data_IF_842632791511
#
_entry.id   IF_842632791511
#
_cell.length_a   1.000
_cell.length_b   1.000
_cell.length_c   1.000
_cell.angle_alpha   90.00
_cell.angle_beta   90.00
_cell.angle_gamma   90.00
#
_symmetry.space_group_name_H-M   'P 1'
#
loop_
_entity.id
_entity.type
_entity.pdbx_description
1 polymer ?
#
# COMPACT_ATOMS: atom_id res chain seq x y z
N UNK A 1 13.72 1.33 8.16
CA UNK A 1 13.29 0.21 7.11
C UNK A 1 14.15 -0.93 7.63
N UNK A 2 13.98 -2.27 7.27
CA UNK A 2 14.99 -3.20 7.81
C UNK A 2 14.65 -4.49 7.02
N UNK A 3 15.22 -5.27 6.21
CA UNK A 3 14.96 -6.48 5.73
C UNK A 3 16.02 -7.90 6.55
N UNK A 4 16.01 -7.14 7.87
CA UNK A 4 16.21 -8.35 9.29
C UNK A 4 14.80 -9.55 9.47
N UNK A 5 15.15 -10.28 9.60
CA UNK A 5 13.49 -10.91 9.72
C UNK A 5 13.43 -10.84 11.17
N UNK A 6 12.20 -10.36 12.02
CA UNK A 6 11.51 -10.16 13.36
C UNK A 6 10.69 -11.48 13.70
N UNK A 7 11.10 -12.39 13.35
CA UNK A 7 9.90 -13.49 13.57
C UNK A 7 8.38 -13.59 13.23
N UNK A 8 7.78 -12.31 12.68
CA UNK A 8 6.62 -12.12 11.97
C UNK A 8 6.94 -12.00 10.65
N UNK A 9 7.94 -11.41 10.17
CA UNK A 9 7.93 -10.88 9.04
C UNK A 9 9.84 -11.18 8.15
N UNK A 10 9.99 -11.45 7.29
CA UNK A 10 11.22 -11.54 6.06
C UNK A 10 11.64 -9.52 6.38
N UNK A 11 11.25 -8.63 6.74
CA UNK A 11 11.16 -7.42 6.33
C UNK A 11 10.24 -6.73 6.90
N UNK A 12 10.81 -5.19 7.58
CA UNK A 12 9.57 -4.05 7.20
C UNK A 12 9.91 -2.97 7.15
N UNK A 13 9.10 -1.94 6.73
CA UNK A 13 9.54 -0.57 6.88
C UNK A 13 8.55 0.18 7.96
N UNK A 14 8.99 0.48 9.22
CA UNK A 14 8.46 1.18 10.25
C UNK A 14 7.73 2.85 9.69
N UNK A 15 6.87 2.79 9.75
CA UNK A 15 6.16 4.17 10.04
C UNK A 15 5.60 4.97 10.91
N UNK A 16 5.77 6.39 11.45
CA UNK A 16 5.05 7.31 12.51
C UNK A 16 4.09 7.64 12.31
N UNK A 17 2.87 6.35 12.09
CA UNK A 17 1.98 7.06 11.72
C UNK A 17 0.99 7.51 12.77
N UNK A 18 -0.11 7.86 12.50
CA UNK A 18 -1.72 8.77 13.55
C UNK A 18 -2.47 7.02 13.70
N UNK A 19 -2.40 6.90 15.01
CA UNK A 19 -3.49 6.00 15.81
C UNK A 19 -4.36 5.73 15.25
N UNK A 20 -5.50 6.94 14.54
CA UNK A 20 -6.73 6.68 14.16
C UNK A 20 -6.90 7.12 12.93
N UNK A 21 -7.07 5.70 11.94
CA UNK A 21 -7.49 5.97 10.56
C UNK A 21 -8.74 6.63 10.23
N UNK A 22 -9.87 6.62 10.79
CA UNK A 22 -10.81 7.02 10.84
C UNK A 22 -10.81 8.52 10.49
N UNK A 23 -9.67 9.37 11.06
CA UNK A 23 -9.50 10.85 10.91
C UNK A 23 -8.72 11.03 9.26
N UNK A 24 -8.20 10.07 9.03
CA UNK A 24 -7.87 10.28 7.53
C UNK A 24 -8.70 10.57 6.69
N UNK A 25 -8.03 12.51 5.81
CA UNK A 25 -8.48 12.73 4.84
C UNK A 25 -9.05 11.44 3.82
N UNK A 26 -9.69 12.03 2.70
CA UNK A 26 -9.87 10.87 1.32
C UNK A 26 -8.79 10.66 0.42
N UNK A 27 -7.46 11.78 0.30
CA UNK A 27 -6.22 12.05 0.00
C UNK A 27 -4.78 10.93 0.53
N UNK A 28 -5.07 11.03 2.26
CA UNK A 28 -4.48 10.28 3.14
C UNK A 28 -4.84 8.73 2.97
N UNK A 29 -6.08 8.52 2.89
CA UNK A 29 -6.32 7.28 2.48
C UNK A 29 -5.91 6.63 1.57
N UNK A 30 -6.30 6.99 0.52
CA UNK A 30 -5.17 6.84 -1.39
C UNK A 30 -3.83 6.46 -0.71
N UNK A 31 -3.33 7.49 -0.27
CA UNK A 31 -2.20 7.36 -0.17
C UNK A 31 -1.10 6.11 0.56
N UNK A 32 -2.38 6.45 1.75
CA UNK A 32 -1.76 4.89 2.63
C UNK A 32 -2.24 3.97 1.58
N UNK A 33 -3.16 3.44 1.31
CA UNK A 33 -3.39 2.37 0.25
C UNK A 33 -2.53 2.11 -0.89
N UNK A 34 -1.87 3.12 -1.36
CA UNK A 34 -0.80 3.05 -2.52
C UNK A 34 0.43 2.61 -1.54
N UNK A 35 0.96 2.91 -0.21
CA UNK A 35 2.10 2.50 0.05
C UNK A 35 2.35 1.44 0.71
N UNK A 36 0.69 0.86 1.38
CA UNK A 36 0.73 -0.72 1.71
C UNK A 36 0.65 -1.42 0.31
N UNK A 37 0.39 -1.24 -0.67
CA UNK A 37 0.53 -1.93 -1.78
C UNK A 37 1.49 -1.44 -2.84
N UNK A 38 2.53 -1.12 -2.44
CA UNK A 38 3.91 -0.74 -2.79
C UNK A 38 4.89 -1.50 -2.82
N UNK A 39 4.82 -2.24 -1.95
CA UNK A 39 5.39 -3.39 -1.84
C UNK A 39 5.20 -4.57 -2.99
N UNK A 40 3.93 -4.83 -2.87
CA UNK A 40 3.01 -5.47 -4.19
C UNK A 40 4.15 -5.19 -5.44
N UNK A 41 3.51 -3.78 -5.73
CA UNK A 41 3.92 -3.20 -7.35
C UNK A 41 5.54 -3.51 -7.10
N UNK A 42 6.07 -3.26 -6.24
CA UNK A 42 7.88 -3.39 -6.57
C UNK A 42 8.20 -4.51 -6.82
N UNK A 43 7.79 -6.02 -6.48
CA UNK A 43 7.59 -7.40 -6.47
C UNK A 43 7.48 -7.40 -7.90
N UNK A 44 6.10 -6.92 -8.65
CA UNK A 44 5.54 -7.08 -9.44
C UNK A 44 6.70 -6.25 -10.66
N UNK A 45 6.53 -5.69 -10.34
CA UNK A 45 7.79 -4.42 -11.53
C UNK A 45 8.80 -5.04 -11.66
N UNK A 46 9.95 -5.78 -10.66
CA UNK A 46 10.95 -5.89 -10.81
C UNK A 46 11.40 -7.91 -10.79
N UNK A 47 10.67 -8.40 -9.62
CA UNK A 47 10.46 -9.77 -9.95
C UNK A 47 9.42 -10.79 -11.01
N UNK A 48 8.10 -10.18 -11.91
CA UNK A 48 7.56 -10.32 -12.55
C UNK A 48 6.09 -11.15 -11.80
N UNK A 49 6.46 -11.33 -10.29
CA UNK A 49 5.35 -12.09 -9.28
C UNK A 49 4.96 -11.12 -7.81
N UNK A 50 4.36 -11.57 -7.01
CA UNK A 50 4.09 -11.12 -5.48
C UNK A 50 3.90 -12.25 -5.19
N UNK A 51 4.02 -12.80 -4.10
CA UNK A 51 3.70 -14.06 -3.39
C UNK A 51 3.60 -13.60 -1.84
N UNK A 52 4.26 -12.81 -1.47
CA UNK A 52 4.15 -12.35 -0.03
C UNK A 52 3.15 -11.84 0.62
N UNK A 53 2.65 -10.84 0.25
CA UNK A 53 1.67 -9.71 0.84
C UNK A 53 0.24 -10.17 1.79
N UNK A 54 0.53 -11.41 2.35
CA UNK A 54 -1.07 -11.85 2.84
C UNK A 54 -1.08 -11.10 3.74
N UNK A 55 -0.17 -10.30 4.35
CA UNK A 55 -0.52 -9.40 5.86
C UNK A 55 -1.06 -7.94 5.59
N UNK A 56 -0.47 -7.18 4.28
CA UNK A 56 -0.82 -6.25 3.67
C UNK A 56 -1.77 -6.41 3.18
N UNK A 57 -2.04 -7.31 2.63
CA UNK A 57 -3.86 -7.62 1.75
C UNK A 57 -5.00 -6.93 2.70
N UNK A 58 -5.14 -7.15 3.90
CA UNK A 58 -5.82 -7.55 5.14
C UNK A 58 -6.26 -5.79 5.30
N UNK A 59 -5.21 -5.17 5.57
CA UNK A 59 -4.93 -3.60 5.63
C UNK A 59 -5.81 -2.87 4.68
N UNK A 60 -4.84 -3.53 3.59
CA UNK A 60 -5.63 -2.83 2.18
C UNK A 60 -6.93 -2.85 1.94
N UNK A 61 -7.65 -4.03 1.91
CA UNK A 61 -9.06 -4.10 2.38
C UNK A 61 -9.53 -3.46 3.17
N UNK A 62 -9.60 -3.09 3.87
CA UNK A 62 -9.77 -2.63 5.53
C UNK A 62 -10.00 -0.94 4.63
N UNK A 63 -8.82 0.00 4.04
CA UNK A 63 -8.36 1.26 3.60
C UNK A 63 -9.85 1.15 2.47
N UNK A 64 -9.63 0.19 1.21
CA UNK A 64 -10.50 0.28 0.41
C UNK A 64 -11.84 0.34 0.84
N UNK A 65 -12.65 -0.31 1.83
CA UNK A 65 -14.05 -0.18 2.32
C UNK A 65 -14.01 0.85 2.82
N UNK A 66 -12.93 1.66 3.42
CA UNK A 66 -13.33 2.63 3.93
C UNK A 66 -13.78 3.95 3.03
N UNK A 67 -12.66 4.02 1.74
CA UNK A 67 -12.78 4.40 0.76
C UNK A 67 -13.97 4.08 -0.16
N UNK A 68 -14.77 3.58 -0.59
CA UNK A 68 -15.61 3.06 -0.91
C UNK A 68 -16.98 3.20 -0.30
N UNK A 69 -17.06 3.20 0.48
CA UNK A 69 -18.43 3.48 2.23
C UNK A 69 -18.16 5.06 1.71
N UNK A 70 -17.03 5.84 1.65
CA UNK A 70 -16.97 7.14 1.85
C UNK A 70 -17.50 7.74 1.03
N UNK A 71 -17.57 6.99 -0.48
CA UNK A 71 -17.51 7.76 -1.63
C UNK A 71 -18.90 8.32 -1.69
N UNK A 72 -19.43 9.50 -2.79
CA UNK A 72 -20.77 9.64 -2.62
C UNK A 72 -21.52 8.56 -3.84
N UNK A 73 -21.00 7.80 -5.15
CA UNK A 73 -21.44 6.75 -5.62
C UNK A 73 -22.00 5.81 -4.57
N UNK A 74 -21.43 5.45 -3.49
CA UNK A 74 -21.96 4.26 -2.68
C UNK A 74 -23.37 4.87 -1.42
N UNK A 75 -22.96 6.48 -1.36
CA UNK A 75 -23.99 6.80 -0.05
C UNK A 75 -25.41 6.78 -1.07
N UNK A 76 -25.04 7.40 -2.41
CA UNK A 76 -26.41 7.36 -3.12
C UNK A 76 -26.94 6.60 -3.76
N UNK A 77 -26.37 5.08 -3.60
CA UNK A 77 -26.61 3.59 -4.08
C UNK A 77 -28.14 3.25 -3.20
N UNK A 78 -29.16 2.62 -3.70
CA UNK A 78 -30.29 1.88 -2.72
C UNK A 78 -29.94 1.12 -1.87
N UNK A 79 -29.95 0.54 -0.64
CA UNK A 79 -29.63 -0.14 0.50
C UNK A 79 -29.60 -1.84 -0.54
N UNK A 80 -31.21 -1.87 -1.47
CA UNK A 80 -31.07 -2.99 -2.14
C UNK A 80 -29.99 -3.49 -3.25
N UNK A 81 -29.27 -2.45 -3.43
CA UNK A 81 -28.14 -2.52 -4.47
C UNK A 81 -26.53 -2.19 -3.91
N UNK A 82 -26.59 -2.10 -2.65
CA UNK A 82 -25.05 -2.48 -1.51
C UNK A 82 -24.83 -4.18 -0.93
N UNK A 83 -25.02 -4.37 -2.38
CA UNK A 83 -24.29 -6.03 -2.17
C UNK A 83 -22.91 -5.88 -2.20
N UNK A 84 -22.74 -7.28 -1.31
CA UNK A 84 -21.42 -7.60 -0.76
C UNK A 84 -20.81 -8.03 -2.15
N UNK A 85 -21.57 -8.45 -3.12
CA UNK A 85 -20.36 -8.20 -4.56
C UNK A 85 -20.40 -7.36 -4.99
N UNK A 86 -21.09 -6.10 -5.11
CA UNK A 86 -20.70 -4.51 -5.66
C UNK A 86 -19.79 -4.19 -4.26
N UNK A 87 -19.85 -4.69 -3.34
CA UNK A 87 -18.69 -3.92 -2.43
C UNK A 87 -17.64 -4.27 -2.80
N UNK A 88 -17.44 -5.87 -2.69
CA UNK A 88 -15.97 -6.32 -3.45
C UNK A 88 -15.56 -5.99 -4.71
N UNK A 89 -16.48 -5.73 -6.01
CA UNK A 89 -16.05 -5.37 -6.83
C UNK A 89 -15.42 -3.29 -7.00
N UNK A 90 -16.07 -3.09 -6.44
CA UNK A 90 -15.53 -1.35 -6.14
C UNK A 90 -14.16 -1.32 -4.88
N UNK A 91 -14.00 -3.09 -4.41
CA UNK A 91 -12.73 -2.47 -3.03
C UNK A 91 -11.71 -3.24 -4.32
N UNK A 92 -11.80 -3.77 -5.28
CA UNK A 92 -11.20 -4.23 -6.36
C UNK A 92 -10.52 -3.47 -7.47
N UNK A 93 -11.50 -2.37 -7.56
CA UNK A 93 -11.33 -1.13 -8.49
C UNK A 93 -10.29 -0.23 -7.61
N UNK A 94 -10.83 0.24 -6.64
CA UNK A 94 -9.52 1.20 -5.40
C UNK A 94 -8.60 0.77 -5.68
N UNK A 95 -8.47 -0.51 -5.22
CA UNK A 95 -7.03 -1.80 -4.97
C UNK A 95 -6.11 -1.40 -6.16
N UNK A 96 -6.79 -1.40 -7.40
CA UNK A 96 -5.91 -2.09 -8.46
C UNK A 96 -5.39 -0.36 -8.92
N UNK A 97 -6.14 0.89 -8.74
CA UNK A 97 -6.14 2.01 -8.80
C UNK A 97 -4.71 2.49 -8.24
N UNK A 98 -4.70 1.89 -6.60
CA UNK A 98 -3.54 1.98 -5.84
C UNK A 98 -2.04 1.71 -6.66
N UNK A 99 -2.36 0.29 -6.74
CA UNK A 99 -1.59 -0.67 -7.48
C UNK A 99 -0.64 -0.06 -8.49
N UNK A 100 -1.43 0.59 -9.39
CA UNK A 100 -1.32 1.20 -10.85
C UNK A 100 -0.05 2.57 -9.97
N UNK A 101 -0.90 3.18 -9.28
CA UNK A 101 -0.19 4.14 -8.43
C UNK A 101 0.99 3.83 -8.19
N UNK A 102 0.95 3.13 -6.97
CA UNK A 102 2.71 2.46 -6.49
C UNK A 102 3.51 1.95 -7.95
N UNK A 103 3.26 1.61 -9.12
CA UNK A 103 3.85 1.21 -9.92
C UNK A 103 4.47 2.71 -10.61
N UNK A 104 3.62 3.39 -10.99
CA UNK A 104 4.03 4.64 -11.48
C UNK A 104 5.05 5.62 -11.00
N UNK A 105 4.57 5.74 -9.16
CA UNK A 105 5.78 6.47 -8.20
C UNK A 105 7.02 5.52 -8.72
N UNK A 106 6.76 4.03 -8.29
CA UNK A 106 8.45 3.28 -8.41
C UNK A 106 9.25 3.40 -9.68
N UNK A 107 8.63 3.67 -10.63
CA UNK A 107 8.81 3.65 -12.76
C UNK A 107 9.64 4.88 -12.30
N UNK A 108 9.17 6.40 -12.26
CA UNK A 108 9.21 7.53 -11.86
C UNK A 108 10.33 7.77 -11.09
N UNK A 109 11.16 6.66 -9.45
CA UNK A 109 12.11 7.23 -8.98
C UNK A 109 12.54 5.55 -8.98
N UNK A 110 13.08 5.18 -10.35
CA UNK A 110 13.88 4.22 -10.77
C UNK A 110 15.52 4.11 -10.03
N UNK A 111 16.04 4.98 -10.02
CA UNK A 111 17.04 4.82 -9.50
C UNK A 111 17.26 5.30 -8.24
N UNK A 112 16.36 6.37 -7.42
CA UNK A 112 16.24 5.87 -6.15
C UNK A 112 15.65 4.66 -5.73
N UNK A 113 14.81 3.93 -5.94
CA UNK A 113 14.56 2.69 -5.73
C UNK A 113 16.22 1.95 -5.96
N UNK A 114 16.58 1.68 -6.57
CA UNK A 114 17.88 1.18 -6.76
C UNK A 114 18.77 1.18 -6.02
N UNK A 115 19.13 2.55 -5.88
CA UNK A 115 19.88 3.18 -4.68
C UNK A 115 19.68 2.83 -3.25
N UNK A 116 18.53 2.43 -2.87
CA UNK A 116 17.76 2.46 -1.63
C UNK A 116 18.01 0.77 -1.58
N UNK A 117 17.72 -0.45 -2.15
CA UNK A 117 17.92 -1.60 -2.34
C UNK A 117 18.90 -2.18 -2.36
N UNK A 118 20.31 -1.43 -3.30
CA UNK A 118 22.12 -1.43 -2.54
C UNK A 118 22.12 -1.33 -1.30
N UNK A 119 21.40 -0.50 -0.96
CA UNK A 119 22.14 0.27 0.40
C UNK A 119 21.57 -0.60 1.51
N UNK A 120 20.30 -0.90 1.38
CA UNK A 120 19.77 -2.39 2.12
C UNK A 120 20.32 -3.24 2.26
N UNK A 121 20.84 -4.15 1.12
CA UNK A 121 21.57 -5.53 0.75
C UNK A 121 23.13 -4.85 1.83
N UNK A 122 24.07 -4.04 1.45
CA UNK A 122 24.88 -3.85 2.33
C UNK A 122 24.51 -3.49 3.80
N UNK A 123 23.90 -2.78 3.84
CA UNK A 123 23.36 -2.49 5.93
C UNK A 123 22.56 -2.86 6.43
N UNK A 124 21.69 -3.72 5.66
CA UNK A 124 20.54 -4.86 6.28
C UNK A 124 19.13 -3.73 6.91
N UNK A 125 20.05 -2.68 7.44
CA UNK A 125 18.50 -1.59 8.05
C UNK A 125 19.13 0.03 7.49
N UNK A 126 18.29 0.44 7.32
CA UNK A 126 18.50 1.79 6.86
C UNK A 126 17.56 2.77 8.32
N UNK A 127 17.88 4.15 8.23
CA UNK A 127 17.08 4.95 9.01
C UNK A 127 16.70 6.29 8.08
N UNK A 128 16.09 7.14 9.03
CA UNK A 128 14.87 8.19 7.70
C UNK A 128 16.74 9.42 7.64
N UNK A 129 17.22 9.10 8.31
CA UNK A 129 18.26 10.44 8.56
C UNK A 129 18.99 10.09 7.25
N UNK A 130 19.41 8.78 6.87
CA UNK A 130 19.85 8.13 5.69
C UNK A 130 19.15 8.15 4.31
N UNK A 131 17.79 8.23 4.38
CA UNK A 131 17.17 8.45 3.18
C UNK A 131 17.26 9.64 2.01
N UNK A 132 17.49 10.87 3.17
CA UNK A 132 17.42 12.32 2.65
C UNK A 132 18.58 12.69 1.53
N UNK A 133 19.54 11.72 1.57
CA UNK A 133 20.90 11.83 0.77
C UNK A 133 21.27 11.54 -0.65
#
# INVERSE_FOLDING_TARGET
MTIIPNGRTAGCTYFWEREEPELYSRSQLKAKLAQILGGQAGETLFCGSAVGHGVDLRDAKRIAEMLVRGSRKWRNRPASRQTAQYMAYRKGRVMAAALRKGTEILTANLPLVKKVSIALLAKKTIYRSQLRR
#
